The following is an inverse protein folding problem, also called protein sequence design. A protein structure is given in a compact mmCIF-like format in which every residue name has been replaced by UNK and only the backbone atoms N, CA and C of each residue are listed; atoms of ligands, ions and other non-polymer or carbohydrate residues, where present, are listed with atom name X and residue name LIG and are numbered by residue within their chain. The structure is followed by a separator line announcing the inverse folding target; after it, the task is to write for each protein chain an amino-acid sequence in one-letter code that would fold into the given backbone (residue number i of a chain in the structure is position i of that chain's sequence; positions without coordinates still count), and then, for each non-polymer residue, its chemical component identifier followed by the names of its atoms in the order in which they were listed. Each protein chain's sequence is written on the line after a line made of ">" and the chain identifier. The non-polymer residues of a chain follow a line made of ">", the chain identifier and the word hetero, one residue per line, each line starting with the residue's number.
data_IF_648578942432
#
_entry.id   IF_648578942432
#
_cell.length_a   1.000
_cell.length_b   1.000
_cell.length_c   1.000
_cell.angle_alpha   90.00
_cell.angle_beta   90.00
_cell.angle_gamma   90.00
#
_symmetry.space_group_name_H-M   'P 1'
#
loop_
_entity.id
_entity.type
_entity.pdbx_description
1 polymer ?
#
# COMPACT_ATOMS: atom_id res chain seq x y z
N UNK A 1 -24.35 7.83 0.92
CA UNK A 1 -22.95 7.45 0.84
C UNK A 1 -21.72 7.47 1.46
N UNK A 2 -21.13 7.27 2.56
CA UNK A 2 -20.10 8.13 3.39
C UNK A 2 -18.76 7.96 2.45
N UNK A 3 -17.80 9.12 2.57
CA UNK A 3 -16.77 9.83 2.09
C UNK A 3 -16.01 8.23 2.50
N UNK A 4 -15.93 7.43 3.71
CA UNK A 4 -15.09 6.61 3.53
C UNK A 4 -14.93 5.97 3.36
N UNK A 5 -16.71 5.25 2.52
CA UNK A 5 -16.23 3.84 1.46
C UNK A 5 -15.54 4.41 0.07
N UNK A 6 -15.80 5.66 0.07
CA UNK A 6 -14.58 6.06 -1.28
C UNK A 6 -13.62 6.19 -0.59
N UNK A 7 -12.68 6.50 0.25
CA UNK A 7 -11.52 6.66 0.23
C UNK A 7 -10.69 5.25 0.63
N UNK A 8 -11.55 4.14 1.24
CA UNK A 8 -11.06 2.45 1.04
C UNK A 8 -11.79 2.21 -0.01
N UNK A 9 -12.06 2.50 -0.99
CA UNK A 9 -12.12 2.01 -2.28
C UNK A 9 -11.06 2.52 -3.17
N UNK A 10 -10.41 3.63 -3.03
CA UNK A 10 -9.44 4.37 -3.79
C UNK A 10 -8.47 3.57 -3.38
N UNK A 11 -7.88 3.32 -2.01
CA UNK A 11 -6.54 2.52 -1.53
C UNK A 11 -7.51 0.75 -1.49
N UNK A 12 -7.04 0.01 -2.87
CA UNK A 12 -7.84 -0.94 -2.86
C UNK A 12 -7.29 -2.08 -2.24
N UNK A 13 -8.11 -2.39 -1.33
CA UNK A 13 -7.86 -3.42 -0.38
C UNK A 13 -7.34 -4.49 -0.57
N UNK A 14 -8.18 -5.10 -1.55
CA UNK A 14 -8.36 -6.45 -2.33
C UNK A 14 -6.52 -6.47 -2.78
N UNK A 15 -6.28 -5.33 -3.29
CA UNK A 15 -4.93 -5.53 -4.45
C UNK A 15 -3.74 -5.99 -2.67
N UNK A 16 -4.28 -4.71 -1.98
CA UNK A 16 -3.15 -5.07 -0.69
C UNK A 16 -3.00 -6.73 0.06
N UNK A 17 -4.27 -7.47 -0.29
CA UNK A 17 -4.05 -8.32 0.17
C UNK A 17 -3.44 -9.84 -0.51
N UNK A 18 -3.07 -9.44 -2.08
CA UNK A 18 -2.25 -10.18 -2.61
C UNK A 18 -0.90 -9.92 -2.26
N UNK A 19 0.15 -8.70 -1.47
CA UNK A 19 0.83 -8.39 -0.90
C UNK A 19 1.32 -9.38 0.63
N UNK A 20 -0.16 -9.34 1.09
CA UNK A 20 0.24 -9.66 2.62
C UNK A 20 0.78 -11.08 2.54
N UNK A 21 0.63 -12.05 2.01
CA UNK A 21 1.24 -13.02 2.36
C UNK A 21 2.90 -12.94 1.84
N UNK A 22 3.70 -12.43 1.12
CA UNK A 22 4.76 -11.71 0.70
C UNK A 22 5.44 -11.06 1.85
N UNK A 23 4.53 -10.31 2.74
CA UNK A 23 5.37 -9.19 3.45
C UNK A 23 5.19 -10.37 5.20
N UNK A 24 4.46 -11.41 5.21
CA UNK A 24 4.01 -12.26 6.07
C UNK A 24 5.95 -13.01 6.19
N UNK A 25 6.23 -13.94 4.82
CA UNK A 25 7.02 -14.49 4.84
C UNK A 25 8.30 -13.68 4.91
N UNK A 26 8.40 -12.86 4.64
CA UNK A 26 9.98 -11.49 5.34
C UNK A 26 10.01 -11.61 6.76
N UNK A 27 8.64 -11.54 7.30
CA UNK A 27 8.49 -11.38 8.48
C UNK A 27 8.72 -12.20 9.66
N UNK A 28 8.36 -13.30 9.29
CA UNK A 28 8.41 -14.81 9.44
C UNK A 28 10.30 -15.27 9.36
N UNK A 29 10.62 -15.06 7.86
CA UNK A 29 12.16 -15.25 8.24
C UNK A 29 13.09 -13.99 8.75
N UNK A 30 12.73 -12.75 8.97
CA UNK A 30 13.32 -12.56 10.11
C UNK A 30 13.25 -12.29 11.28
N UNK A 31 12.29 -12.67 11.84
CA UNK A 31 11.87 -12.71 12.92
C UNK A 31 12.77 -14.52 13.49
N UNK A 32 12.38 -15.33 12.63
CA UNK A 32 13.52 -16.54 12.43
C UNK A 32 14.92 -16.27 12.57
N UNK A 33 15.57 -15.43 11.68
CA UNK A 33 16.50 -15.07 12.00
C UNK A 33 16.87 -14.56 13.21
N UNK A 34 16.27 -13.70 13.67
CA UNK A 34 16.45 -12.77 15.19
C UNK A 34 16.43 -14.08 15.91
N UNK A 35 15.38 -14.64 16.24
CA UNK A 35 15.36 -15.76 17.31
C UNK A 35 16.28 -16.43 17.90
N UNK A 36 17.52 -16.14 17.50
CA UNK A 36 18.71 -16.40 17.59
C UNK A 36 19.37 -15.25 18.92
N UNK A 37 18.67 -14.34 18.69
CA UNK A 37 18.57 -12.73 19.48
C UNK A 37 17.97 -12.79 20.53
N UNK A 38 17.00 -13.13 21.14
CA UNK A 38 16.31 -13.16 22.72
C UNK A 38 15.43 -11.67 21.95
N UNK A 39 14.14 -11.66 21.09
CA UNK A 39 13.56 -10.87 21.65
C UNK A 39 12.26 -10.81 22.25
N UNK A 40 12.09 -9.47 22.95
CA UNK A 40 10.86 -9.92 23.75
C UNK A 40 9.58 -10.01 22.73
N UNK A 41 8.73 -10.26 23.40
CA UNK A 41 6.97 -10.96 22.69
C UNK A 41 6.76 -9.39 22.68
N UNK A 42 6.54 -8.18 23.46
CA UNK A 42 6.18 -7.24 22.64
C UNK A 42 6.94 -6.69 22.10
N UNK A 43 7.99 -6.31 21.73
CA UNK A 43 8.48 -6.10 20.67
C UNK A 43 8.21 -6.99 19.33
N UNK A 44 7.87 -7.83 18.97
CA UNK A 44 7.65 -8.93 18.17
C UNK A 44 6.08 -8.11 17.89
N UNK A 45 5.14 -7.40 18.77
CA UNK A 45 3.64 -7.37 18.35
C UNK A 45 4.31 -5.67 17.87
N UNK A 46 4.70 -5.32 18.35
CA UNK A 46 5.24 -3.75 17.74
C UNK A 46 5.81 -3.73 16.52
N UNK A 47 6.99 -4.85 16.11
CA UNK A 47 7.69 -4.90 14.78
C UNK A 47 6.50 -5.03 13.52
N UNK A 48 5.34 -6.35 14.08
CA UNK A 48 4.49 -6.93 13.31
C UNK A 48 3.63 -5.80 12.73
N UNK A 49 2.98 -4.99 14.16
CA UNK A 49 2.29 -3.80 13.67
C UNK A 49 2.86 -2.97 12.73
N UNK A 50 4.32 -2.57 12.94
CA UNK A 50 5.01 -1.31 12.03
C UNK A 50 5.41 -1.97 10.62
N UNK A 51 5.48 -3.35 10.00
CA UNK A 51 5.40 -4.09 9.11
C UNK A 51 3.82 -3.77 8.55
N UNK A 52 3.07 -4.14 8.99
CA UNK A 52 1.64 -4.09 8.40
C UNK A 52 1.54 -2.33 7.97
N UNK A 53 1.79 -1.69 8.83
CA UNK A 53 2.18 -0.18 8.72
C UNK A 53 2.71 0.58 7.18
N UNK A 54 4.13 0.24 7.32
CA UNK A 54 4.98 0.34 6.38
C UNK A 54 4.08 -0.62 5.26
N UNK A 55 3.83 -1.85 4.58
CA UNK A 55 3.45 -2.01 3.48
C UNK A 55 1.75 -1.34 3.25
N UNK A 56 1.16 -1.00 3.95
CA UNK A 56 0.01 -0.26 3.35
C UNK A 56 0.43 1.20 2.84
N UNK A 57 1.19 2.01 3.70
CA UNK A 57 1.51 3.16 3.41
C UNK A 57 2.65 3.20 2.07
N UNK A 58 3.44 2.00 2.03
CA UNK A 58 4.76 2.46 0.84
C UNK A 58 3.54 1.92 -1.09
N UNK A 59 3.04 1.12 -0.52
CA UNK A 59 1.54 0.59 -1.26
C UNK A 59 0.69 1.65 -1.58
N UNK A 60 0.41 2.54 -1.00
CA UNK A 60 -0.58 3.27 -1.48
C UNK A 60 0.02 4.92 -1.86
N UNK A 61 1.17 5.03 -1.13
CA UNK A 61 2.56 6.20 -1.70
C UNK A 61 2.92 5.74 -2.99
N UNK A 62 3.06 4.32 -3.27
CA UNK A 62 3.65 4.37 -5.03
C UNK A 62 2.53 4.19 -5.75
N UNK A 63 1.20 3.94 -5.55
CA UNK A 63 0.35 3.84 -6.58
C UNK A 63 -0.39 5.57 -6.96
N UNK A 64 0.25 6.13 -5.70
CA UNK A 64 -1.00 7.91 -5.57
C UNK A 64 0.74 8.40 -6.74
N UNK A 65 2.01 7.95 -6.59
CA UNK A 65 3.50 8.73 -7.20
C UNK A 65 3.33 8.57 -8.66
N UNK A 66 3.01 7.04 -8.91
CA UNK A 66 3.05 6.81 -10.03
C UNK A 66 1.80 7.65 -11.06
N UNK A 67 0.52 7.11 -10.36
CA UNK A 67 -0.51 8.32 -10.90
C UNK A 67 -0.17 9.91 -10.92
N UNK A 68 0.43 10.29 -10.55
CA UNK A 68 1.02 11.76 -10.96
C UNK A 68 2.15 11.99 -11.17
N UNK A 69 3.02 11.64 -11.32
CA UNK A 69 3.61 11.42 -12.63
C UNK A 69 3.07 10.84 -13.78
N UNK A 70 3.02 10.05 -13.94
CA UNK A 70 2.03 9.53 -15.37
C UNK A 70 1.07 10.84 -15.87
N UNK A 71 0.76 11.54 -14.91
CA UNK A 71 -0.78 12.26 -15.57
C UNK A 71 -0.39 12.56 -16.64
N UNK A 72 0.43 12.99 -17.57
CA UNK A 72 0.86 13.82 -18.73
C UNK A 72 0.34 12.40 -19.77
N UNK A 73 1.23 11.14 -19.53
CA UNK A 73 0.81 10.26 -20.69
C UNK A 73 -0.19 9.34 -20.23
N UNK A 74 -0.79 9.13 -18.99
CA UNK A 74 -1.67 8.89 -18.67
C UNK A 74 -3.05 9.48 -19.43
N UNK A 75 -3.34 10.75 -19.93
CA UNK A 75 -3.97 11.56 -20.68
C UNK A 75 -3.97 11.27 -21.99
N UNK A 76 -2.82 10.61 -22.72
CA UNK A 76 -2.63 10.52 -23.86
C UNK A 76 -3.22 9.50 -24.48
N UNK A 77 -3.66 8.27 -23.40
CA UNK A 77 -4.09 6.84 -23.63
C UNK A 77 -5.41 6.85 -23.38
N UNK A 78 -6.16 6.77 -24.34
CA UNK A 78 -7.74 6.24 -24.39
C UNK A 78 -7.86 5.23 -23.06
N UNK A 79 -6.86 4.42 -22.60
CA UNK A 79 -7.61 3.38 -21.52
C UNK A 79 -7.27 3.87 -20.15
N UNK A 80 -6.62 4.74 -19.86
CA UNK A 80 -6.20 5.71 -18.78
C UNK A 80 -6.79 7.15 -18.49
N UNK A 81 -7.36 7.61 -19.53
CA UNK A 81 -7.76 8.86 -19.21
C UNK A 81 -9.12 8.90 -18.95
N UNK A 82 -9.83 7.63 -18.07
CA UNK A 82 -10.83 7.92 -17.09
C UNK A 82 -10.26 7.68 -15.98
N UNK A 83 -9.07 7.68 -15.56
CA UNK A 83 -8.75 8.09 -14.38
C UNK A 83 -9.01 9.26 -13.51
N UNK A 84 -9.11 8.62 -12.15
CA UNK A 84 -9.26 10.01 -11.47
C UNK A 84 -8.59 11.13 -11.15
N UNK A 85 -7.09 11.15 -11.75
CA UNK A 85 -6.00 12.49 -11.69
C UNK A 85 -6.05 12.96 -12.86
N UNK A 86 -6.02 12.65 -14.30
CA UNK A 86 -6.37 12.86 -15.32
C UNK A 86 -8.06 13.24 -15.85
N UNK A 87 -8.80 13.16 -15.30
CA UNK A 87 -10.05 13.32 -15.18
C UNK A 87 -10.54 14.81 -14.58
N UNK A 88 -9.56 15.09 -13.49
CA UNK A 88 -9.66 16.22 -12.60
C UNK A 88 -10.91 16.02 -11.69
N UNK A 89 -11.12 14.89 -11.14
CA UNK A 89 -11.97 14.75 -9.85
C UNK A 89 -11.14 14.58 -8.42
N UNK A 90 -9.66 14.36 -8.58
CA UNK A 90 -9.07 14.73 -7.63
C UNK A 90 -7.70 15.91 -8.09
N UNK A 91 -7.77 17.12 -7.48
CA UNK A 91 -6.86 18.33 -7.91
C UNK A 91 -5.35 17.16 -7.25
N UNK A 92 -4.66 17.18 -8.26
CA UNK A 92 -2.84 17.11 -8.12
C UNK A 92 -2.04 18.52 -7.31
#
# INVERSE_FOLDING_TARGET
>A
MSAVKNYLSLVKFSHTIFALPFAFIGFVLGVRAQWIAQLPVEHFFLKFFLVLVCMVSARSTAMAFNRYLDRHFDKLNPRTAIREIPAGIIKA
#
